data_IF_038607510102
#
_entry.id   IF_038607510102
#
_cell.length_a   1.000
_cell.length_b   1.000
_cell.length_c   1.000
_cell.angle_alpha   90.00
_cell.angle_beta   90.00
_cell.angle_gamma   90.00
#
_symmetry.space_group_name_H-M   'P 1'
#
loop_
_entity.id
_entity.type
_entity.pdbx_description
1 polymer ?
#
# COMPACT_ATOMS: atom_id res chain seq x y z
N UNK A 1 14.07 -1.93 13.71
CA UNK A 1 12.96 -3.25 13.71
C UNK A 1 11.91 -2.54 12.50
N UNK A 2 11.85 -3.63 12.09
CA UNK A 2 10.56 -3.18 11.03
C UNK A 2 9.09 -3.35 11.73
N UNK A 3 8.42 -2.61 12.05
CA UNK A 3 6.87 -1.97 12.08
C UNK A 3 6.21 -3.13 10.95
N UNK A 4 5.50 -3.67 11.98
CA UNK A 4 4.14 -4.40 11.21
C UNK A 4 3.71 -3.20 10.39
N UNK A 5 3.06 -3.29 8.77
CA UNK A 5 1.97 -3.04 8.23
C UNK A 5 0.70 -3.38 7.76
N UNK A 6 -0.58 -2.75 8.18
CA UNK A 6 -1.82 -3.34 7.53
C UNK A 6 -2.11 -2.61 6.27
N UNK A 7 -2.35 -3.59 5.43
CA UNK A 7 -2.52 -2.98 4.11
C UNK A 7 -4.12 -2.92 3.52
N UNK A 8 -4.66 -2.08 3.74
CA UNK A 8 -6.15 -2.15 3.04
C UNK A 8 -6.25 -1.97 1.65
N UNK A 9 -6.84 -3.29 0.66
CA UNK A 9 -6.90 -2.96 -0.84
C UNK A 9 -8.29 -3.21 -1.36
N UNK A 10 -8.37 -3.07 -2.47
CA UNK A 10 -10.01 -3.70 -3.38
C UNK A 10 -9.60 -4.89 -4.29
N UNK A 11 -9.71 -5.95 -3.25
CA UNK A 11 -9.69 -7.22 -4.62
C UNK A 11 -10.44 -7.14 -5.74
N UNK A 12 -11.27 -6.80 -5.79
CA UNK A 12 -12.52 -6.31 -7.15
C UNK A 12 -11.37 -5.58 -8.32
N UNK A 13 -10.64 -5.14 -7.76
CA UNK A 13 -9.30 -4.62 -8.75
C UNK A 13 -8.72 -5.28 -9.53
N UNK A 14 -8.76 -6.44 -10.87
CA UNK A 14 -7.72 -7.12 -11.08
C UNK A 14 -5.89 -6.58 -10.79
N UNK A 15 -5.51 -5.33 -11.31
CA UNK A 15 -4.49 -5.21 -11.52
C UNK A 15 -3.88 -5.04 -9.62
N UNK A 16 -4.63 -4.02 -8.97
CA UNK A 16 -4.21 -4.17 -7.48
C UNK A 16 -4.21 -5.67 -6.62
N UNK A 17 -4.92 -6.23 -6.85
CA UNK A 17 -5.20 -7.33 -6.72
C UNK A 17 -3.57 -8.24 -7.01
N UNK A 18 -3.38 -8.36 -8.34
CA UNK A 18 -2.09 -8.62 -9.34
C UNK A 18 -1.20 -8.42 -8.51
N UNK A 19 -1.12 -7.25 -8.21
CA UNK A 19 0.25 -6.46 -7.78
C UNK A 19 0.70 -6.86 -6.37
N UNK A 20 -0.45 -6.97 -5.55
CA UNK A 20 -0.55 -7.34 -3.86
C UNK A 20 0.01 -8.63 -4.32
N UNK A 21 -0.60 -10.05 -4.52
CA UNK A 21 -0.08 -11.02 -5.02
C UNK A 21 1.50 -11.18 -5.26
N UNK A 22 1.59 -10.14 -6.16
CA UNK A 22 2.87 -10.78 -6.51
C UNK A 22 4.15 -9.74 -5.46
N UNK A 23 4.13 -8.57 -4.38
CA UNK A 23 4.57 -8.34 -3.40
C UNK A 23 4.37 -9.51 -2.17
N UNK A 24 3.34 -10.19 -2.13
CA UNK A 24 3.09 -11.19 -1.06
C UNK A 24 4.22 -12.42 -1.43
N UNK A 25 4.49 -12.94 -2.39
CA UNK A 25 5.01 -14.02 -3.13
C UNK A 25 6.42 -13.18 -2.69
N UNK A 26 6.36 -12.42 -3.26
CA UNK A 26 8.28 -11.73 -2.98
C UNK A 26 8.36 -11.95 -1.17
N UNK A 27 7.77 -11.55 -0.37
CA UNK A 27 7.76 -11.05 0.87
C UNK A 27 8.15 -12.80 1.57
N UNK A 28 7.25 -13.45 1.09
CA UNK A 28 7.15 -14.59 1.72
C UNK A 28 8.55 -15.71 0.85
N UNK A 29 9.08 -15.08 0.34
CA UNK A 29 10.31 -15.53 -0.33
C UNK A 29 11.77 -15.17 0.34
N UNK A 30 11.24 -13.83 0.84
CA UNK A 30 12.26 -13.04 1.86
C UNK A 30 12.17 -13.75 3.60
N UNK A 31 11.79 -14.46 3.79
CA UNK A 31 11.20 -14.81 4.81
C UNK A 31 10.71 -13.24 5.37
N UNK A 32 10.02 -12.66 5.41
CA UNK A 32 9.77 -11.21 6.15
C UNK A 32 7.93 -10.93 5.93
N UNK A 33 7.09 -12.21 5.27
CA UNK A 33 5.74 -12.27 5.22
C UNK A 33 4.75 -11.74 6.18
N UNK A 34 5.50 -11.72 7.55
CA UNK A 34 4.85 -11.19 8.70
C UNK A 34 4.93 -10.13 8.92
N UNK A 35 5.48 -9.24 8.22
CA UNK A 35 5.60 -7.96 8.63
C UNK A 35 4.63 -6.73 7.92
N UNK A 36 3.89 -7.13 6.63
CA UNK A 36 2.66 -6.84 6.43
C UNK A 36 1.70 -7.67 6.26
N UNK A 37 0.11 -7.29 6.56
CA UNK A 37 -0.83 -7.83 6.49
C UNK A 37 -1.55 -7.58 5.17
N UNK A 38 -2.34 -7.78 4.45
CA UNK A 38 -3.14 -7.51 3.43
C UNK A 38 -4.62 -7.61 3.67
N UNK A 39 -5.37 -6.74 3.92
CA UNK A 39 -6.52 -7.17 3.95
C UNK A 39 -7.46 -6.83 3.16
N UNK A 40 -8.83 -7.45 2.51
CA UNK A 40 -9.70 -6.73 1.65
C UNK A 40 -10.61 -5.83 2.18
N UNK A 41 -10.27 -4.47 1.56
CA UNK A 41 -11.68 -3.18 1.99
C UNK A 41 -13.34 -3.86 2.06
N UNK A 42 -13.11 -4.46 1.04
CA UNK A 42 -14.57 -5.07 0.56
C UNK A 42 -15.25 -6.32 1.69
N UNK A 43 -14.28 -7.06 2.65
CA UNK A 43 -14.96 -7.56 3.73
C UNK A 43 -15.22 -6.72 5.09
N UNK A 44 -14.31 -5.36 5.46
CA UNK A 44 -14.39 -4.26 6.33
C UNK A 44 -14.63 -3.18 5.94
N UNK A 45 -15.53 -2.88 5.26
CA UNK A 45 -15.84 -1.45 4.74
C UNK A 45 -15.40 -0.27 5.66
N UNK A 46 -15.50 -0.53 6.77
CA UNK A 46 -15.57 0.64 7.69
C UNK A 46 -14.37 0.53 8.56
N UNK A 47 -13.27 -0.46 8.41
CA UNK A 47 -11.95 -0.36 8.89
C UNK A 47 -11.13 1.35 8.84
N UNK A 48 -11.06 1.92 8.31
CA UNK A 48 -10.73 3.22 8.44
C UNK A 48 -11.53 4.36 8.94
N UNK A 49 -12.40 3.83 9.36
CA UNK A 49 -13.84 5.15 9.52
C UNK A 49 -13.05 6.10 10.74
N UNK A 50 -12.20 5.32 11.39
CA UNK A 50 -11.85 6.34 12.97
C UNK A 50 -10.99 7.65 11.84
N UNK A 51 -10.15 7.59 10.67
CA UNK A 51 -9.67 8.37 10.13
C UNK A 51 -10.23 9.39 9.28
N UNK A 52 -11.82 9.35 8.96
CA UNK A 52 -12.47 10.01 8.18
C UNK A 52 -12.46 9.52 6.82
N UNK A 53 -11.63 8.41 6.23
CA UNK A 53 -11.85 7.90 5.26
C UNK A 53 -13.19 7.54 4.71
N UNK A 54 -13.66 7.29 3.64
CA UNK A 54 -14.61 6.58 3.46
C UNK A 54 -14.34 5.22 2.78
N UNK A 55 -15.05 4.08 1.98
CA UNK A 55 -14.60 3.12 1.92
C UNK A 55 -14.36 2.83 0.33
N UNK A 56 -15.19 4.27 -0.48
CA UNK A 56 -14.88 4.72 -1.87
C UNK A 56 -13.34 5.21 -2.57
N UNK A 57 -12.51 5.84 -1.32
CA UNK A 57 -11.53 6.34 -1.17
C UNK A 57 -10.07 5.15 -1.15
N UNK A 58 -11.06 4.21 -0.28
CA UNK A 58 -9.75 2.96 -0.17
C UNK A 58 -9.45 1.95 -1.68
N UNK A 59 -11.29 2.11 -2.04
CA UNK A 59 -11.04 1.30 -3.23
C UNK A 59 -10.52 1.36 -4.23
N UNK A 60 -10.12 3.00 -4.33
CA UNK A 60 -9.86 3.62 -5.34
C UNK A 60 -7.55 3.94 -5.24
N UNK A 61 -7.42 3.93 -3.79
CA UNK A 61 -6.10 3.92 -3.94
C UNK A 61 -5.84 3.13 -2.59
N UNK A 62 -4.58 2.56 -2.48
CA UNK A 62 -4.13 1.74 -1.56
C UNK A 62 -4.04 2.27 -0.05
N UNK A 63 -4.37 1.84 1.27
CA UNK A 63 -4.08 2.42 2.41
C UNK A 63 -3.76 1.74 3.62
N UNK A 64 -2.94 2.50 3.98
CA UNK A 64 -2.59 1.09 4.87
C UNK A 64 -2.50 2.01 6.44
N UNK A 65 -1.62 1.35 7.45
CA UNK A 65 -2.02 1.84 9.03
C UNK A 65 -0.46 1.14 9.24
N UNK A 66 0.40 1.26 10.25
CA UNK A 66 1.47 1.20 11.19
C UNK A 66 1.16 0.92 12.16
N UNK A 67 2.21 -0.01 12.67
CA UNK A 67 1.69 -0.28 14.26
C UNK A 67 1.98 0.84 15.41
N UNK A 68 2.07 2.16 14.59
CA UNK A 68 2.03 3.30 15.55
C UNK A 68 0.78 3.95 15.11
N UNK A 69 -0.41 3.55 14.43
CA UNK A 69 -1.46 4.06 13.97
C UNK A 69 -1.67 5.40 13.37
N UNK A 70 -0.15 5.38 12.33
CA UNK A 70 0.01 6.24 10.84
C UNK A 70 -0.73 5.53 9.96
N UNK A 71 -1.44 6.40 8.81
CA UNK A 71 -2.04 6.18 7.77
C UNK A 71 -1.15 6.66 7.12
N UNK A 72 -0.98 5.63 5.91
CA UNK A 72 -0.55 6.04 4.49
C UNK A 72 -1.37 5.45 3.59
N UNK A 73 -1.72 6.48 2.36
CA UNK A 73 -2.33 6.57 0.97
C UNK A 73 -1.76 6.68 -0.06
N UNK A 74 -2.23 5.80 -1.13
CA UNK A 74 -1.68 6.32 -2.61
C UNK A 74 -0.10 5.77 -2.97
N UNK A 75 0.76 6.47 -3.01
CA UNK A 75 2.04 6.53 -3.36
C UNK A 75 3.12 6.38 -1.79
N UNK A 76 2.51 6.97 -0.78
CA UNK A 76 3.17 6.92 0.28
C UNK A 76 2.96 4.90 1.18
N UNK A 77 1.77 4.53 0.54
CA UNK A 77 1.74 3.51 0.99
C UNK A 77 2.61 2.05 0.56
N UNK A 78 2.60 2.53 -1.51
CA UNK A 78 3.35 2.01 -1.68
C UNK A 78 4.77 2.09 -1.20
N UNK A 79 5.14 2.75 -1.32
CA UNK A 79 6.60 3.26 -0.68
C UNK A 79 6.47 2.86 0.86
N UNK A 80 5.66 2.69 1.84
CA UNK A 80 5.54 1.91 2.93
C UNK A 80 5.87 0.53 2.79
N UNK A 81 5.15 -0.32 1.88
CA UNK A 81 5.77 -1.59 1.72
C UNK A 81 6.70 -1.79 1.03
N UNK A 82 6.94 -1.15 0.03
CA UNK A 82 8.70 -1.14 -0.85
C UNK A 82 10.16 -1.20 0.51
N UNK A 83 9.50 -0.51 0.99
CA UNK A 83 10.40 -0.04 2.60
C UNK A 83 10.51 -1.53 3.26
N UNK A 84 9.58 -2.32 3.23
CA UNK A 84 9.23 -3.15 4.03
C UNK A 84 9.76 -4.98 3.76
N UNK A 85 10.15 -4.64 1.78
CA UNK A 85 10.36 -5.76 1.49
C UNK A 85 11.57 -5.70 0.91
N UNK A 86 12.37 -6.82 1.64
CA UNK A 86 13.91 -7.11 0.98
C UNK A 86 14.23 -7.42 -0.57
N UNK A 87 14.94 -6.12 -1.48
CA UNK A 87 14.92 -6.64 -2.64
C UNK A 87 14.33 -4.53 -3.20
N UNK A 88 13.41 -4.73 -2.41
CA UNK A 88 12.82 -3.43 -2.81
C UNK A 88 12.97 -2.42 -2.43
N UNK A 89 13.63 -2.21 -1.28
CA UNK A 89 13.99 -1.04 -0.29
C UNK A 89 14.49 0.04 -0.93
N UNK A 90 15.39 -0.48 -2.48
CA UNK A 90 15.80 0.63 -3.12
C UNK A 90 15.04 1.61 -3.69
N UNK A 91 13.57 0.86 -3.90
CA UNK A 91 12.14 1.58 -5.23
C UNK A 91 11.47 2.42 -3.67
N UNK A 92 11.65 2.04 -2.42
CA UNK A 92 10.89 2.87 -1.46
C UNK A 92 11.94 3.97 -1.06
N UNK A 93 12.94 4.35 -1.23
CA UNK A 93 14.03 4.80 -0.76
C UNK A 93 14.40 5.68 -2.25
N UNK A 94 13.98 5.58 -3.43
CA UNK A 94 14.00 6.61 -4.62
C UNK A 94 13.04 6.82 -4.65
N UNK A 95 11.44 6.43 -4.17
CA UNK A 95 10.44 7.04 -4.54
C UNK A 95 10.27 8.24 -3.32
N UNK A 96 10.46 8.30 -2.27
CA UNK A 96 10.09 9.03 -0.85
C UNK A 96 11.52 10.20 -1.05
N UNK A 97 12.45 10.17 -2.46
CA UNK A 97 13.40 11.30 -2.54
C UNK A 97 12.37 12.64 -2.65
N UNK A 98 12.53 13.52 -2.17
CA UNK A 98 11.94 14.68 -1.95
C UNK A 98 11.64 15.29 -3.60
N UNK A 99 12.78 15.25 -4.92
CA UNK A 99 12.31 15.25 -6.11
C UNK A 99 11.04 14.37 -6.96
N UNK A 100 11.79 13.05 -6.24
CA UNK A 100 10.72 11.90 -7.03
C UNK A 100 9.62 11.52 -6.51
N UNK A 101 9.47 11.64 -5.05
CA UNK A 101 7.90 11.22 -4.19
C UNK A 101 6.99 12.38 -4.90
N UNK A 102 6.92 13.85 -5.53
CA UNK A 102 5.83 14.28 -6.24
C UNK A 102 5.45 13.61 -7.23
N UNK A 103 6.03 13.84 -8.33
CA UNK A 103 6.25 12.88 -9.64
C UNK A 103 5.49 11.63 -9.43
N UNK A 104 5.82 10.74 -9.15
CA UNK A 104 5.41 9.40 -8.44
C UNK A 104 4.36 9.26 -8.08
N UNK A 105 4.09 10.16 -6.83
CA UNK A 105 2.49 10.21 -6.70
C UNK A 105 1.89 10.95 -7.79
N UNK A 106 2.02 12.04 -8.34
CA UNK A 106 1.23 11.84 -9.56
C UNK A 106 0.91 10.95 -10.65
N UNK A 107 1.64 10.26 -11.28
CA UNK A 107 1.94 9.06 -11.62
C UNK A 107 0.65 8.25 -10.64
N UNK A 108 0.88 7.96 -9.99
CA UNK A 108 0.43 7.13 -8.93
C UNK A 108 -1.39 7.36 -8.87
N UNK A 109 -1.55 8.61 -8.59
CA UNK A 109 -3.16 8.92 -8.69
C UNK A 109 -3.60 8.97 -10.01
N UNK A 110 -2.66 9.08 -11.13
CA UNK A 110 -3.64 9.34 -12.67
C UNK A 110 -3.83 7.63 -13.02
N UNK A 111 -3.14 6.90 -12.60
CA UNK A 111 -3.13 5.43 -12.49
C UNK A 111 -4.19 4.86 -12.14
N UNK A 112 -4.10 5.00 -10.66
CA UNK A 112 -5.04 5.16 -10.11
C UNK A 112 -6.92 5.40 -10.07
N UNK A 113 -6.92 6.45 -11.03
CA UNK A 113 -8.30 7.17 -11.34
C UNK A 113 -8.61 6.52 -12.71
N UNK A 114 -7.41 6.26 -13.32
CA UNK A 114 -7.58 5.44 -14.85
C UNK A 114 -8.68 4.09 -14.51
N UNK A 115 -8.05 3.01 -13.62
CA UNK A 115 -8.22 2.14 -13.03
C UNK A 115 -9.98 1.97 -12.72
N UNK A 116 -9.90 2.92 -11.88
CA UNK A 116 -10.98 3.06 -10.54
C UNK A 116 -12.30 3.52 -11.77
#
# INVERSE_FOLDING_TARGET
MIQKLTVWYNTKCPVCNAGIDWQHHRLVRAARAGAIDFRDINLEPDALSGFGIEVNDIRRRLHAVDAENRLYAGIDCAIAIWLRTPGDIWLGRLAGLPVIRPIAGLVYDRFADLLY
#
